data_IF_765153573059
#
_entry.id   IF_765153573059
#
_cell.length_a   1.000
_cell.length_b   1.000
_cell.length_c   1.000
_cell.angle_alpha   90.00
_cell.angle_beta   90.00
_cell.angle_gamma   90.00
#
_symmetry.space_group_name_H-M   'P 1'
#
loop_
_entity.id
_entity.type
_entity.pdbx_description
1 polymer ?
#
# COMPACT_ATOMS: atom_id res chain seq x y z
N UNK A 1 -70.57 24.64 -21.54
CA UNK A 1 -70.35 25.51 -22.74
C UNK A 1 -69.29 25.87 -23.13
N UNK A 2 -68.47 25.70 -23.95
CA UNK A 2 -67.06 26.93 -24.70
C UNK A 2 -66.41 27.56 -23.32
N UNK A 3 -64.92 27.97 -23.63
CA UNK A 3 -63.77 28.20 -24.19
C UNK A 3 -62.79 28.18 -23.91
N UNK A 4 -61.79 27.46 -23.97
CA UNK A 4 -60.98 27.78 -24.54
C UNK A 4 -59.54 28.38 -24.35
N UNK A 5 -58.90 28.18 -25.07
CA UNK A 5 -57.44 28.33 -25.09
C UNK A 5 -56.29 28.41 -23.89
N UNK A 6 -55.50 27.33 -23.21
CA UNK A 6 -54.31 27.17 -23.35
C UNK A 6 -53.03 28.34 -23.88
N UNK A 7 -51.99 28.57 -23.77
CA UNK A 7 -50.63 28.15 -23.99
C UNK A 7 -49.45 28.41 -22.84
N UNK A 8 -49.14 26.87 -23.09
CA UNK A 8 -47.71 26.79 -23.01
C UNK A 8 -46.87 27.48 -22.15
N UNK A 9 -46.78 27.20 -20.83
CA UNK A 9 -45.39 27.68 -20.35
C UNK A 9 -44.52 26.70 -19.86
N UNK A 10 -43.59 26.64 -21.01
CA UNK A 10 -42.50 25.19 -21.28
C UNK A 10 -41.41 25.94 -19.80
N UNK A 11 -41.34 24.61 -18.59
CA UNK A 11 -40.06 24.93 -17.62
C UNK A 11 -38.88 24.25 -18.76
N UNK A 12 -37.99 25.38 -18.98
CA UNK A 12 -36.49 24.61 -19.03
C UNK A 12 -35.80 23.78 -17.74
N UNK A 13 -36.45 22.66 -17.48
CA UNK A 13 -35.46 21.92 -16.79
C UNK A 13 -34.22 22.04 -17.35
N UNK A 14 -33.18 22.36 -16.72
CA UNK A 14 -31.86 22.42 -17.01
C UNK A 14 -31.27 20.90 -16.54
N UNK A 15 -31.71 19.88 -16.74
CA UNK A 15 -30.67 18.91 -16.39
C UNK A 15 -28.93 18.75 -16.97
N UNK A 16 -28.92 19.36 -15.45
CA UNK A 16 -26.75 18.67 -15.73
C UNK A 16 -27.21 17.17 -15.91
N UNK A 17 -26.09 16.83 -16.52
CA UNK A 17 -25.70 15.10 -16.92
C UNK A 17 -24.87 15.32 -15.04
N UNK A 18 -25.72 14.42 -13.78
CA UNK A 18 -24.44 14.43 -12.87
C UNK A 18 -23.56 13.42 -13.43
N UNK A 19 -21.73 14.04 -14.21
CA UNK A 19 -20.75 13.10 -14.29
C UNK A 19 -20.81 12.04 -13.40
N UNK A 20 -20.99 10.55 -13.43
CA UNK A 20 -20.56 10.12 -12.36
C UNK A 20 -19.30 10.22 -12.06
N UNK A 21 -18.53 10.69 -10.84
CA UNK A 21 -16.73 10.83 -10.96
C UNK A 21 -16.72 9.13 -10.51
N UNK A 22 -16.59 8.97 -11.84
CA UNK A 22 -15.91 7.12 -11.76
C UNK A 22 -14.65 7.78 -10.83
N UNK A 23 -14.55 6.94 -9.78
CA UNK A 23 -13.20 6.72 -9.46
C UNK A 23 -12.71 5.58 -9.31
N UNK A 24 -11.34 6.03 -10.51
CA UNK A 24 -10.62 4.91 -11.54
C UNK A 24 -10.04 3.89 -10.66
N UNK A 25 -10.35 2.41 -10.35
CA UNK A 25 -10.44 1.31 -9.88
C UNK A 25 -8.73 1.71 -9.38
N UNK A 26 -8.38 1.48 -8.04
CA UNK A 26 -7.40 1.50 -6.99
C UNK A 26 -6.74 0.28 -7.69
N UNK A 27 -5.99 0.31 -8.92
CA UNK A 27 -5.50 -0.88 -9.31
C UNK A 27 -4.54 -1.75 -8.51
N UNK A 28 -5.22 -2.47 -8.04
CA UNK A 28 -4.14 -3.82 -7.15
C UNK A 28 -3.56 -3.99 -7.98
N UNK A 29 -2.08 -3.48 -7.64
CA UNK A 29 -0.94 -3.97 -8.12
C UNK A 29 0.16 -5.08 -7.46
N UNK A 30 0.40 -5.99 -8.16
CA UNK A 30 0.65 -7.11 -8.26
C UNK A 30 1.71 -6.94 -7.20
N UNK A 31 1.91 -7.64 -6.29
CA UNK A 31 3.55 -7.48 -5.53
C UNK A 31 4.46 -7.22 -6.14
N UNK A 32 4.69 -6.07 -5.59
CA UNK A 32 6.04 -5.54 -6.37
C UNK A 32 7.94 -6.72 -5.95
N UNK A 33 8.44 -7.18 -6.78
CA UNK A 33 9.48 -8.06 -6.74
C UNK A 33 10.50 -7.48 -5.41
N UNK A 34 10.17 -6.20 -4.84
CA UNK A 34 11.00 -5.41 -4.02
C UNK A 34 10.38 -6.02 -2.63
N UNK A 35 8.59 -6.09 -2.34
CA UNK A 35 8.00 -6.45 -0.98
C UNK A 35 8.32 -7.61 -1.23
N UNK A 36 8.70 -8.76 -2.04
CA UNK A 36 8.59 -10.23 -1.67
C UNK A 36 10.20 -10.47 -1.28
N UNK A 37 10.96 -9.40 -1.90
CA UNK A 37 12.58 -9.83 -1.38
C UNK A 37 12.61 -9.00 -0.03
N UNK A 38 12.42 -8.21 0.31
CA UNK A 38 11.94 -7.64 1.65
C UNK A 38 11.13 -8.89 2.93
N UNK A 39 10.21 -9.09 2.64
CA UNK A 39 9.80 -10.27 3.19
C UNK A 39 10.21 -11.34 3.36
N UNK A 40 11.11 -12.11 2.39
CA UNK A 40 12.18 -13.16 2.84
C UNK A 40 13.17 -12.66 3.78
N UNK A 41 14.20 -11.28 3.69
CA UNK A 41 14.89 -11.02 4.53
C UNK A 41 13.97 -10.65 6.08
N UNK A 42 13.34 -10.44 6.16
CA UNK A 42 12.57 -10.08 6.98
C UNK A 42 12.06 -11.23 8.08
N UNK A 43 11.98 -12.23 7.49
CA UNK A 43 11.27 -13.52 8.12
C UNK A 43 12.50 -13.98 8.67
N UNK A 44 14.01 -14.13 7.86
CA UNK A 44 15.05 -14.63 8.20
C UNK A 44 15.72 -13.86 9.69
N UNK A 45 15.32 -12.58 9.74
CA UNK A 45 16.21 -11.61 10.86
C UNK A 45 14.75 -12.13 11.74
N UNK A 46 13.82 -11.81 11.69
CA UNK A 46 12.88 -11.94 12.66
C UNK A 46 12.76 -13.29 13.18
N UNK A 47 13.30 -14.98 12.64
CA UNK A 47 13.57 -15.93 13.03
C UNK A 47 14.61 -16.17 14.14
N UNK A 48 15.93 -15.33 13.62
CA UNK A 48 17.02 -15.32 14.11
C UNK A 48 16.55 -14.42 15.58
N UNK A 49 15.88 -13.72 15.82
CA UNK A 49 15.50 -13.17 16.95
C UNK A 49 15.14 -13.74 17.83
N UNK A 50 13.59 -14.17 17.59
CA UNK A 50 12.84 -14.52 17.92
C UNK A 50 12.18 -16.17 17.44
N UNK A 51 12.36 -17.35 17.63
CA UNK A 51 12.08 -18.73 17.28
C UNK A 51 10.23 -18.79 16.78
N UNK A 52 9.71 -18.00 18.03
CA UNK A 52 8.54 -18.47 18.23
C UNK A 52 7.49 -17.95 17.18
N UNK A 53 8.75 -16.91 16.27
CA UNK A 53 7.45 -16.17 15.25
C UNK A 53 7.72 -17.57 13.99
N UNK A 54 6.25 -18.07 13.64
CA UNK A 54 6.65 -18.70 12.72
C UNK A 54 6.33 -18.61 11.27
N UNK A 55 5.35 -17.71 11.35
CA UNK A 55 4.98 -16.87 9.70
C UNK A 55 4.67 -15.36 10.48
N UNK A 56 5.57 -14.44 9.16
CA UNK A 56 5.02 -12.72 9.08
C UNK A 56 3.68 -12.68 7.89
N UNK A 57 3.09 -12.30 8.12
CA UNK A 57 1.96 -11.63 7.02
C UNK A 57 2.49 -10.15 6.46
N UNK A 58 2.95 -10.10 5.74
CA UNK A 58 3.13 -8.43 5.47
C UNK A 58 1.85 -8.04 4.50
N UNK A 59 1.19 -6.79 4.83
CA UNK A 59 0.55 -6.19 3.89
C UNK A 59 0.76 -5.35 2.94
N UNK A 60 1.02 -6.23 1.73
CA UNK A 60 1.39 -5.66 0.59
C UNK A 60 0.60 -4.05 0.38
N UNK A 61 -0.72 -4.83 0.13
CA UNK A 61 -1.64 -3.19 -0.10
C UNK A 61 -1.25 -1.99 1.29
N UNK A 62 -0.82 -2.13 2.09
CA UNK A 62 -0.23 -1.00 2.94
C UNK A 62 1.08 -0.53 2.94
N UNK A 63 1.89 -1.84 1.89
CA UNK A 63 3.10 -1.30 1.54
C UNK A 63 3.18 -0.16 0.72
N UNK A 64 4.21 0.72 1.22
CA UNK A 64 4.38 1.54 -0.10
C UNK A 64 5.97 1.68 -0.06
N UNK A 65 6.44 1.42 -1.64
CA UNK A 65 7.42 1.45 -2.23
C UNK A 65 7.88 3.00 -2.89
N UNK A 66 9.37 3.13 -2.07
CA UNK A 66 9.17 4.67 -2.53
C UNK A 66 10.98 4.69 -2.99
N UNK A 67 11.06 5.31 -4.59
CA UNK A 67 12.42 5.26 -5.00
C UNK A 67 13.57 6.44 -3.75
N UNK A 68 14.90 5.49 -3.68
CA UNK A 68 15.62 6.73 -3.20
C UNK A 68 16.76 6.84 -3.86
N UNK A 69 17.80 8.02 -4.03
CA UNK A 69 18.87 8.39 -4.39
C UNK A 69 19.55 9.16 -3.57
N UNK A 70 19.52 7.99 -2.19
CA UNK A 70 20.74 8.73 -0.80
C UNK A 70 21.63 7.32 -0.75
N UNK A 71 22.79 7.43 -0.23
CA UNK A 71 23.95 6.63 0.25
C UNK A 71 23.48 6.72 1.44
N UNK A 72 24.19 5.28 1.95
CA UNK A 72 24.61 4.96 3.28
C UNK A 72 26.10 4.60 3.26
N UNK A 73 27.21 5.71 3.59
CA UNK A 73 28.24 5.77 3.22
C UNK A 73 28.38 5.82 1.51
N UNK A 74 29.36 4.42 1.54
CA UNK A 74 29.19 4.81 -0.31
C UNK A 74 28.12 3.89 -0.85
N UNK A 75 27.59 2.73 0.10
CA UNK A 75 26.43 2.16 -0.71
C UNK A 75 25.06 2.81 -1.34
N UNK A 76 24.60 2.77 -2.49
CA UNK A 76 23.36 3.64 -2.75
C UNK A 76 22.22 2.64 -2.38
N UNK A 77 21.36 3.48 -1.65
CA UNK A 77 20.13 3.18 -1.88
C UNK A 77 18.67 3.48 -2.57
N UNK A 78 18.38 2.34 -3.28
CA UNK A 78 17.77 2.36 -4.59
C UNK A 78 16.13 2.93 -4.50
N UNK A 79 15.43 1.86 -3.24
CA UNK A 79 14.32 1.82 -3.14
C UNK A 79 14.37 1.61 -1.51
N UNK A 80 12.97 2.11 -0.94
CA UNK A 80 12.85 2.16 0.45
C UNK A 80 11.37 1.31 0.47
N UNK A 81 11.86 0.30 1.04
CA UNK A 81 9.76 -0.64 1.08
C UNK A 81 9.61 0.02 2.71
N UNK A 82 8.10 0.49 3.28
CA UNK A 82 7.79 0.79 4.16
C UNK A 82 6.45 -0.15 3.94
N UNK A 83 6.22 -0.52 5.57
CA UNK A 83 4.62 -1.58 5.36
C UNK A 83 4.70 -1.96 6.74
N UNK A 84 3.33 -2.59 6.88
CA UNK A 84 2.84 -3.25 8.43
C UNK A 84 3.18 -4.79 7.99
N UNK A 85 3.45 -5.02 9.30
CA UNK A 85 3.94 -6.74 9.64
C UNK A 85 2.99 -7.24 10.49
N UNK A 86 2.36 -8.46 10.57
CA UNK A 86 1.54 -8.51 11.62
C UNK A 86 2.14 -10.19 11.33
N UNK A 87 2.87 -9.92 12.85
CA UNK A 87 3.84 -11.59 13.29
C UNK A 87 2.55 -12.91 13.68
N UNK A 88 2.72 -14.06 13.34
CA UNK A 88 1.76 -14.78 13.77
C UNK A 88 2.96 -15.89 14.90
N UNK A 89 2.23 -14.97 16.16
CA UNK A 89 2.90 -15.70 17.31
C UNK A 89 1.55 -16.44 17.82
N UNK A 90 1.92 -17.37 18.80
CA UNK A 90 1.16 -18.09 19.86
C UNK A 90 0.30 -17.04 20.77
N UNK A 91 0.96 -16.11 20.79
CA UNK A 91 0.86 -15.01 21.74
C UNK A 91 0.36 -13.16 21.43
N UNK A 92 0.64 -12.66 20.10
CA UNK A 92 0.27 -11.81 19.62
C UNK A 92 0.22 -11.54 18.30
N UNK A 93 -0.77 -10.85 18.08
CA UNK A 93 -1.10 -10.67 16.32
C UNK A 93 -1.09 -8.80 16.28
N UNK A 94 -0.04 -8.16 17.26
CA UNK A 94 0.01 -6.42 16.93
C UNK A 94 1.09 -6.23 15.19
N UNK A 95 0.63 -5.84 14.77
CA UNK A 95 0.88 -4.81 13.50
C UNK A 95 2.15 -4.36 14.10
N UNK A 96 3.35 -4.84 13.31
CA UNK A 96 4.37 -3.31 13.79
C UNK A 96 4.96 -2.97 11.95
N UNK A 97 5.19 -1.92 12.20
CA UNK A 97 5.94 -1.07 11.11
C UNK A 97 7.38 -2.02 10.76
N UNK A 98 7.57 -2.13 9.58
CA UNK A 98 8.66 -2.38 8.93
C UNK A 98 9.41 -1.59 8.19
N UNK A 99 10.52 -1.67 8.28
CA UNK A 99 11.13 -0.64 7.28
C UNK A 99 12.25 -1.70 6.24
N UNK A 100 12.07 -1.51 5.02
CA UNK A 100 13.45 -2.31 3.69
C UNK A 100 14.06 -1.21 3.21
N UNK A 101 15.61 -1.63 3.59
CA UNK A 101 16.07 -0.52 2.77
C UNK A 101 16.80 -1.47 0.99
N UNK A 102 16.57 -0.84 -0.20
CA UNK A 102 17.17 -1.94 -1.37
C UNK A 102 18.63 -1.40 -1.90
N UNK A 103 19.50 -1.59 -2.19
CA UNK A 103 20.74 -1.58 -2.71
C UNK A 103 20.22 -1.56 -4.54
N UNK A 104 21.67 -1.98 -5.17
CA UNK A 104 22.18 -2.44 -6.60
C UNK A 104 21.05 -4.02 -6.25
N UNK A 105 20.71 -3.90 -7.36
CA UNK A 105 19.90 -5.38 -8.17
C UNK A 105 18.85 -5.71 -6.80
N UNK A 106 18.02 -4.93 -5.97
CA UNK A 106 17.14 -5.03 -5.10
C UNK A 106 17.85 -5.80 -3.68
N UNK A 107 19.14 -5.93 -3.96
CA UNK A 107 19.86 -6.78 -2.24
C UNK A 107 19.34 -6.10 -1.50
N UNK A 108 18.59 -6.82 -0.49
CA UNK A 108 18.77 -5.69 1.07
C UNK A 108 19.39 -5.51 1.90
N UNK A 109 19.88 -4.24 2.18
CA UNK A 109 20.76 -3.47 2.84
C UNK A 109 20.81 -3.55 4.62
N UNK A 110 19.59 -3.16 4.64
CA UNK A 110 18.93 -3.20 6.08
C UNK A 110 17.41 -3.80 6.12
N UNK A 111 17.17 -4.48 7.24
CA UNK A 111 15.29 -4.68 7.36
C UNK A 111 14.95 -3.87 9.24
N UNK A 112 14.66 -3.28 9.24
CA UNK A 112 14.17 -3.58 10.63
C UNK A 112 12.64 -3.43 11.43
N UNK A 113 12.30 -3.66 12.27
CA UNK A 113 11.18 -3.35 12.76
C UNK A 113 10.98 -2.36 14.09
N UNK A 114 10.02 -1.59 13.96
CA UNK A 114 9.69 -0.45 14.99
C UNK A 114 9.32 -1.12 16.20
N UNK A 115 10.52 -1.06 17.21
CA UNK A 115 9.99 -1.84 18.70
C UNK A 115 8.71 -0.68 18.96
N UNK A 116 7.93 -1.30 19.84
CA UNK A 116 6.90 -0.82 20.61
C UNK A 116 7.28 -0.24 21.98
#
# INVERSE_FOLDING_TARGET
MLRFLAPALISAALCVPALAQEVPPKSEKPATPEIATCKAAALQTLHAKEPEIKDIYIDEDAATVAVSESKIEDIPVTRIVMGEAYLRTDRSDKARRFLCLLGEKNKVLLTFFTAR
#
